data_IF_982971648121
#
_entry.id   IF_982971648121
#
_cell.length_a   1.000
_cell.length_b   1.000
_cell.length_c   1.000
_cell.angle_alpha   90.00
_cell.angle_beta   90.00
_cell.angle_gamma   90.00
#
_symmetry.space_group_name_H-M   'P 1'
#
loop_
_entity.id
_entity.type
_entity.pdbx_description
1 polymer ?
#
# COMPACT_ATOMS: atom_id res chain seq x y z
N UNK A 1 -14.65 27.90 -16.13
CA UNK A 1 -15.14 26.49 -14.99
C UNK A 1 -14.39 25.81 -14.43
N UNK A 2 -14.29 25.46 -13.32
CA UNK A 2 -12.80 24.96 -12.68
C UNK A 2 -13.98 23.74 -13.28
N UNK A 3 -12.57 22.64 -13.38
CA UNK A 3 -13.18 20.79 -13.54
C UNK A 3 -13.63 20.44 -12.40
N UNK A 4 -14.52 19.57 -11.80
CA UNK A 4 -15.30 19.43 -11.07
C UNK A 4 -14.70 17.71 -10.77
N UNK A 5 -14.08 17.92 -9.09
CA UNK A 5 -13.43 16.66 -8.60
C UNK A 5 -14.42 15.65 -7.77
N UNK A 6 -13.88 14.25 -7.93
CA UNK A 6 -15.05 13.88 -6.62
C UNK A 6 -13.62 13.13 -5.87
N UNK A 7 -13.62 12.87 -4.70
CA UNK A 7 -13.00 12.61 -3.82
C UNK A 7 -13.51 11.50 -3.27
N UNK A 8 -13.09 10.36 -3.44
CA UNK A 8 -13.99 8.95 -3.39
C UNK A 8 -13.72 8.13 -1.46
N UNK A 9 -12.78 9.18 -0.87
CA UNK A 9 -12.31 8.78 0.30
C UNK A 9 -11.81 9.98 0.84
N UNK A 10 -11.59 9.92 2.60
CA UNK A 10 -10.96 11.11 3.24
C UNK A 10 -9.10 11.10 2.55
N UNK A 11 -8.72 12.40 2.57
CA UNK A 11 -7.51 12.29 2.09
C UNK A 11 -6.77 13.34 3.41
N UNK A 12 -5.54 13.72 3.33
CA UNK A 12 -5.02 14.29 4.06
C UNK A 12 -5.63 15.61 3.80
N UNK A 13 -5.59 16.22 5.05
CA UNK A 13 -6.30 17.90 5.27
C UNK A 13 -5.77 18.64 4.45
N UNK A 14 -3.92 18.90 4.41
CA UNK A 14 -3.50 20.09 3.10
C UNK A 14 -3.56 19.73 1.49
N UNK A 15 -4.03 18.02 1.29
CA UNK A 15 -4.27 17.77 -0.33
C UNK A 15 -5.85 18.11 -0.23
N UNK A 16 -6.41 18.33 0.51
CA UNK A 16 -8.40 18.65 0.14
C UNK A 16 -8.02 20.00 0.08
N UNK A 17 -7.55 20.92 0.98
CA UNK A 17 -7.45 22.14 1.08
C UNK A 17 -6.82 22.85 -0.29
N UNK A 18 -6.16 22.07 -1.08
CA UNK A 18 -5.01 22.34 -1.93
C UNK A 18 -5.85 22.07 -3.38
N UNK A 19 -6.83 21.06 -3.01
CA UNK A 19 -7.73 20.63 -4.47
C UNK A 19 -9.08 21.50 -4.14
N UNK A 20 -9.26 22.12 -3.22
CA UNK A 20 -10.46 22.94 -3.05
C UNK A 20 -10.06 24.82 -3.68
N UNK A 21 -8.81 24.42 -4.07
CA UNK A 21 -8.05 25.86 -4.22
C UNK A 21 -8.24 25.94 -5.85
N UNK A 22 -7.79 25.34 -6.29
CA UNK A 22 -7.61 24.81 -7.61
C UNK A 22 -9.26 24.24 -8.44
N UNK A 23 -9.85 23.37 -7.98
CA UNK A 23 -11.12 22.74 -8.66
C UNK A 23 -12.34 22.55 -7.93
N UNK A 24 -13.01 22.29 -8.65
CA UNK A 24 -14.64 22.17 -7.98
C UNK A 24 -14.70 21.01 -7.22
N UNK A 25 -14.73 20.64 -5.75
CA UNK A 25 -14.24 19.48 -5.37
C UNK A 25 -15.42 19.14 -4.33
N UNK A 26 -16.27 17.86 -4.68
CA UNK A 26 -16.61 17.38 -3.80
C UNK A 26 -16.12 15.94 -2.77
N UNK A 27 -15.97 16.31 -1.39
CA UNK A 27 -14.80 15.15 -0.36
C UNK A 27 -15.80 14.54 -0.01
N UNK A 28 -15.26 13.09 0.41
CA UNK A 28 -16.39 12.18 1.29
C UNK A 28 -15.63 12.37 2.48
N UNK A 29 -16.87 13.07 3.41
CA UNK A 29 -16.53 13.66 4.89
C UNK A 29 -16.34 12.48 5.89
N UNK A 30 -17.28 11.21 5.24
CA UNK A 30 -17.38 10.23 6.28
C UNK A 30 -16.35 9.00 6.40
N UNK A 31 -15.57 9.13 5.16
CA UNK A 31 -14.24 8.26 5.31
C UNK A 31 -15.29 6.89 4.82
N UNK A 32 -16.38 6.72 4.67
CA UNK A 32 -16.76 5.58 4.70
C UNK A 32 -16.71 5.02 3.00
N UNK A 33 -16.21 3.53 3.01
CA UNK A 33 -16.42 3.08 0.95
C UNK A 33 -17.66 3.63 0.81
N UNK A 34 -17.35 4.36 -0.71
CA UNK A 34 -19.07 4.07 -1.83
C UNK A 34 -18.83 3.23 -2.58
N UNK A 35 -20.35 2.39 -2.34
CA UNK A 35 -20.48 1.27 -2.87
C UNK A 35 -20.24 1.66 -4.52
N UNK A 36 -19.66 0.92 -4.83
CA UNK A 36 -19.43 0.20 -6.61
C UNK A 36 -21.24 0.84 -7.34
N UNK A 37 -22.07 0.79 -6.65
CA UNK A 37 -23.39 0.87 -7.75
C UNK A 37 -23.67 2.76 -7.72
N UNK A 38 -23.42 3.07 -6.32
CA UNK A 38 -23.06 4.74 -5.77
C UNK A 38 -22.07 4.98 -6.85
N UNK A 39 -21.42 4.81 -6.42
CA UNK A 39 -19.90 5.90 -6.86
C UNK A 39 -20.11 5.76 -8.28
N UNK A 40 -20.80 4.84 -9.40
CA UNK A 40 -20.81 4.93 -10.58
C UNK A 40 -21.81 5.92 -10.85
N UNK A 41 -22.96 5.97 -10.44
CA UNK A 41 -24.37 7.50 -10.63
C UNK A 41 -23.43 8.31 -9.80
N UNK A 42 -22.53 8.69 -9.05
CA UNK A 42 -21.56 10.05 -8.62
C UNK A 42 -20.82 10.60 -9.89
N UNK A 43 -20.11 9.19 -9.85
CA UNK A 43 -18.70 10.15 -10.88
C UNK A 43 -18.95 10.45 -12.26
N UNK A 44 -20.61 10.06 -12.75
CA UNK A 44 -20.77 10.84 -14.27
C UNK A 44 -20.92 12.15 -14.40
N UNK A 45 -20.69 12.68 -13.13
CA UNK A 45 -20.73 14.41 -13.30
C UNK A 45 -19.50 15.30 -12.98
N UNK A 46 -18.81 14.11 -12.73
CA UNK A 46 -17.04 14.68 -12.29
C UNK A 46 -16.66 14.24 -14.15
N UNK A 47 -15.21 15.66 -13.91
CA UNK A 47 -14.12 15.20 -14.79
C UNK A 47 -13.23 14.93 -14.37
N UNK A 48 -12.72 14.75 -13.35
CA UNK A 48 -11.64 13.49 -12.76
C UNK A 48 -12.15 13.00 -11.19
N UNK A 49 -11.49 11.81 -10.44
CA UNK A 49 -11.88 11.35 -9.52
C UNK A 49 -10.40 11.08 -8.81
N UNK A 50 -10.32 11.02 -7.49
CA UNK A 50 -9.07 10.39 -6.43
C UNK A 50 -9.73 9.75 -5.71
N UNK A 51 -9.06 8.88 -6.39
CA UNK A 51 -9.61 7.00 -5.89
C UNK A 51 -8.18 6.68 -4.79
N UNK A 52 -9.11 5.60 -4.24
CA UNK A 52 -7.88 4.68 -3.03
C UNK A 52 -8.27 3.41 -3.28
N UNK A 53 -7.40 2.19 -3.44
CA UNK A 53 -7.23 0.82 -3.22
C UNK A 53 -8.55 0.06 -2.85
N UNK A 54 -9.63 1.05 -1.80
CA UNK A 54 -10.96 0.35 -1.64
C UNK A 54 -12.07 0.53 -2.37
N UNK A 55 -11.71 1.39 -3.50
CA UNK A 55 -12.52 1.77 -4.94
C UNK A 55 -12.53 0.83 -5.68
N UNK A 56 -13.45 0.17 -6.21
CA UNK A 56 -13.68 -0.94 -7.16
C UNK A 56 -14.31 -0.72 -8.73
N UNK A 57 -12.91 -0.28 -9.11
CA UNK A 57 -13.17 0.30 -10.75
C UNK A 57 -12.90 -0.70 -11.54
N UNK A 58 -13.55 -1.57 -11.57
CA UNK A 58 -13.26 -2.73 -12.75
C UNK A 58 -14.83 -2.53 -13.80
N UNK A 59 -14.72 -3.86 -14.98
CA UNK A 59 -15.27 -3.68 -15.87
C UNK A 59 -16.83 -3.21 -15.79
N UNK A 60 -17.56 -3.42 -14.73
CA UNK A 60 -19.09 -2.82 -14.68
C UNK A 60 -18.76 -1.38 -14.15
N UNK A 61 -17.97 -0.91 -13.85
CA UNK A 61 -17.81 0.81 -13.35
C UNK A 61 -17.26 1.86 -15.28
N UNK A 62 -16.57 1.14 -15.46
CA UNK A 62 -15.79 1.59 -17.09
C UNK A 62 -17.66 1.31 -17.95
N UNK A 63 -18.31 0.33 -17.70
CA UNK A 63 -19.46 0.19 -18.59
C UNK A 63 -20.11 1.01 -18.76
N UNK A 64 -20.21 1.70 -17.20
CA UNK A 64 -21.93 2.30 -17.27
C UNK A 64 -20.87 3.66 -16.61
N UNK A 65 -19.75 4.50 -17.28
CA UNK A 65 -19.38 5.85 -17.46
C UNK A 65 -20.53 6.75 -18.59
N UNK A 66 -20.76 7.93 -18.33
CA UNK A 66 -21.45 8.65 -19.70
C UNK A 66 -20.42 9.27 -20.47
N UNK A 67 -18.82 9.22 -20.28
CA UNK A 67 -17.57 9.78 -20.80
C UNK A 67 -17.70 11.19 -20.69
N UNK A 68 -18.09 11.72 -19.46
CA UNK A 68 -17.11 12.78 -18.66
C UNK A 68 -15.95 12.88 -18.22
N UNK A 69 -16.05 11.46 -17.24
CA UNK A 69 -14.36 11.27 -16.47
C UNK A 69 -13.32 11.46 -17.61
N UNK A 70 -12.43 12.12 -17.26
CA UNK A 70 -11.44 12.34 -17.94
C UNK A 70 -10.27 11.63 -17.30
N UNK A 71 -10.18 11.37 -16.33
CA UNK A 71 -9.05 11.14 -15.01
C UNK A 71 -9.25 9.93 -14.30
N UNK A 72 -8.60 9.28 -13.67
CA UNK A 72 -8.64 8.86 -12.16
C UNK A 72 -7.48 8.78 -11.48
N UNK A 73 -7.12 9.50 -10.14
CA UNK A 73 -5.91 9.99 -9.77
C UNK A 73 -5.90 8.99 -8.34
N UNK A 74 -4.99 7.95 -8.36
CA UNK A 74 -4.97 6.66 -7.28
C UNK A 74 -3.79 7.46 -6.03
N UNK A 75 -4.89 7.22 -5.08
CA UNK A 75 -4.08 7.72 -3.80
C UNK A 75 -3.47 6.39 -3.84
N UNK A 76 -1.86 5.97 -4.02
CA UNK A 76 -1.62 4.42 -3.77
C UNK A 76 -0.42 4.39 -4.52
N UNK A 77 0.34 3.24 -4.28
CA UNK A 77 1.57 2.72 -5.35
C UNK A 77 0.92 1.71 -6.42
N UNK A 78 -0.27 0.53 -5.46
CA UNK A 78 -0.93 -0.41 -6.23
C UNK A 78 -2.01 0.02 -7.05
N UNK A 79 -2.47 -0.56 -7.80
CA UNK A 79 -3.43 -0.02 -8.60
C UNK A 79 -4.57 -0.87 -8.96
N UNK A 80 -4.35 -2.44 -8.89
CA UNK A 80 -4.80 -3.54 -9.22
C UNK A 80 -6.33 -4.00 -9.03
N UNK A 81 -7.16 -2.73 -8.04
CA UNK A 81 -8.22 -2.10 -7.91
C UNK A 81 -8.91 -1.56 -9.57
N UNK A 82 -8.08 -1.07 -10.20
CA UNK A 82 -8.53 -0.47 -11.48
C UNK A 82 -8.00 -1.28 -12.76
N UNK A 83 -9.27 -1.37 -13.37
CA UNK A 83 -8.78 -1.87 -15.09
C UNK A 83 -8.72 -1.47 -16.00
N UNK A 84 -7.06 -1.28 -16.29
CA UNK A 84 -6.46 -0.56 -17.17
C UNK A 84 -6.79 -0.82 -18.73
N UNK A 85 -7.03 -1.63 -18.94
CA UNK A 85 -7.38 -1.98 -20.35
C UNK A 85 -8.79 -1.11 -20.67
N UNK A 86 -9.29 -1.62 -19.58
CA UNK A 86 -11.15 -0.50 -19.91
C UNK A 86 -10.59 0.61 -19.93
N UNK A 87 -9.75 1.31 -19.00
CA UNK A 87 -9.47 3.22 -18.71
C UNK A 87 -9.21 3.56 -20.03
N UNK A 88 -8.18 2.95 -20.73
CA UNK A 88 -7.28 2.82 -22.04
C UNK A 88 -8.46 3.06 -23.04
N UNK A 89 -9.74 2.42 -23.47
CA UNK A 89 -10.65 1.84 -24.23
C UNK A 89 -11.64 3.27 -24.29
N UNK A 90 -11.61 3.54 -22.98
CA UNK A 90 -12.55 4.66 -22.93
C UNK A 90 -11.66 6.40 -22.84
N UNK A 91 -10.17 6.08 -23.15
CA UNK A 91 -9.59 7.12 -23.33
C UNK A 91 -9.39 7.65 -21.49
N UNK A 92 -9.25 7.10 -20.72
CA UNK A 92 -9.36 7.89 -19.04
C UNK A 92 -7.64 7.71 -18.54
N UNK A 93 -7.24 8.86 -18.14
CA UNK A 93 -5.82 8.85 -18.19
C UNK A 93 -6.07 7.91 -16.60
N UNK A 94 -4.61 7.41 -15.98
CA UNK A 94 -4.96 6.81 -14.40
C UNK A 94 -3.22 7.07 -14.27
N UNK A 95 -3.43 7.44 -12.90
CA UNK A 95 -1.96 8.15 -11.98
C UNK A 95 -1.94 7.35 -10.79
N UNK A 96 -0.93 7.33 -10.46
CA UNK A 96 -0.73 6.87 -9.08
C UNK A 96 0.31 7.49 -8.48
N UNK A 97 0.58 7.10 -7.13
CA UNK A 97 1.73 7.59 -6.55
C UNK A 97 3.20 6.38 -6.38
N UNK A 98 4.01 6.56 -7.17
CA UNK A 98 5.01 5.35 -7.16
C UNK A 98 5.88 6.03 -6.30
N UNK A 99 6.72 5.23 -5.73
CA UNK A 99 7.98 5.96 -4.77
C UNK A 99 7.64 6.60 -3.69
N UNK A 100 6.81 6.78 -3.04
CA UNK A 100 6.24 7.88 -1.68
C UNK A 100 6.56 7.17 -0.55
N UNK A 101 6.88 5.38 -0.61
CA UNK A 101 6.49 4.65 0.71
C UNK A 101 7.49 3.22 0.48
N UNK A 102 8.38 3.74 -0.16
CA UNK A 102 9.14 2.43 -0.31
C UNK A 102 10.08 2.35 0.75
N UNK A 103 10.80 3.36 1.48
CA UNK A 103 11.26 3.10 2.15
C UNK A 103 10.78 2.80 3.61
N UNK A 104 9.35 3.32 4.13
CA UNK A 104 8.27 2.77 5.06
C UNK A 104 8.31 1.47 4.82
N UNK A 105 7.91 0.85 3.66
CA UNK A 105 7.57 -0.61 3.61
C UNK A 105 8.95 -1.32 3.88
N UNK A 106 9.65 -1.13 3.32
CA UNK A 106 11.01 -1.34 3.22
C UNK A 106 11.50 -1.89 4.50
N UNK A 107 11.50 -0.69 5.88
CA UNK A 107 11.49 -0.61 7.23
C UNK A 107 10.53 -1.19 7.88
N UNK A 108 9.04 -1.69 7.69
CA UNK A 108 8.14 -2.27 7.94
C UNK A 108 8.32 -3.86 7.96
N UNK A 109 8.89 -3.99 6.39
CA UNK A 109 9.20 -5.77 6.34
C UNK A 109 10.56 -6.00 7.05
N UNK A 110 11.63 -5.32 7.59
CA UNK A 110 12.49 -5.75 8.50
C UNK A 110 12.28 -5.75 9.85
N UNK A 111 11.39 -4.93 10.22
CA UNK A 111 10.81 -4.93 11.36
C UNK A 111 9.98 -6.32 11.82
N UNK A 112 8.85 -6.72 10.99
CA UNK A 112 8.54 -8.01 10.60
C UNK A 112 9.08 -9.31 10.64
N UNK A 113 10.31 -9.16 9.76
CA UNK A 113 11.29 -10.37 10.36
C UNK A 113 11.75 -10.50 11.10
N UNK A 114 12.28 -9.20 11.98
CA UNK A 114 12.93 -9.41 13.01
C UNK A 114 12.19 -9.59 14.40
N UNK A 115 10.69 -9.29 14.62
CA UNK A 115 9.85 -9.36 15.23
C UNK A 115 9.39 -10.63 15.13
N UNK A 116 9.20 -11.63 14.19
CA UNK A 116 9.06 -12.84 14.02
C UNK A 116 10.49 -13.95 14.49
N UNK A 117 11.29 -13.71 14.39
CA UNK A 117 12.46 -14.16 14.62
C UNK A 117 12.89 -13.52 15.80
N UNK A 118 12.68 -13.51 16.45
CA UNK A 118 12.96 -12.92 18.09
C UNK A 118 11.69 -12.86 18.95
N UNK A 119 10.27 -13.56 18.23
CA UNK A 119 8.94 -13.70 19.11
C UNK A 119 8.87 -12.57 19.46
N UNK A 120 8.63 -11.54 19.14
CA UNK A 120 8.49 -10.29 19.92
C UNK A 120 6.59 -10.09 20.40
N UNK A 121 5.67 -10.69 19.41
CA UNK A 121 4.45 -11.10 19.73
C UNK A 121 4.49 -11.68 21.19
N UNK A 122 5.43 -12.84 21.10
CA UNK A 122 5.27 -13.35 22.62
C UNK A 122 5.61 -12.78 23.98
N UNK A 123 6.81 -12.06 23.61
CA UNK A 123 7.07 -11.56 24.68
C UNK A 123 6.10 -10.06 24.66
N UNK A 124 5.57 -9.37 23.91
CA UNK A 124 4.76 -8.64 24.12
C UNK A 124 3.17 -8.95 25.00
N UNK A 125 3.03 -10.19 24.77
CA UNK A 125 1.89 -10.54 25.27
C UNK A 125 2.36 -11.41 26.78
N UNK A 126 3.19 -11.69 27.47
CA UNK A 126 3.76 -12.38 28.42
C UNK A 126 3.73 -11.15 29.17
N UNK A 127 4.73 -9.85 28.56
CA UNK A 127 4.95 -8.98 29.93
C UNK A 127 3.62 -7.97 30.00
N UNK A 128 2.81 -7.77 28.96
CA UNK A 128 1.67 -7.36 29.05
C UNK A 128 0.31 -7.89 30.01
N UNK A 129 0.18 -9.35 29.62
CA UNK A 129 -0.94 -10.18 31.07
C UNK A 129 0.09 -10.37 32.57
N UNK A 130 0.78 -9.62 32.88
CA UNK A 130 1.88 -9.57 33.67
C UNK A 130 2.16 -11.46 34.26
N UNK A 131 2.22 -12.02 33.18
CA UNK A 131 2.68 -13.64 33.41
C UNK A 131 3.54 -13.88 33.55
N UNK A 132 4.66 -12.66 33.17
CA UNK A 132 6.16 -12.54 33.19
C UNK A 132 6.55 -13.00 34.51
N UNK A 133 5.58 -12.30 36.18
CA UNK A 133 6.36 -12.89 36.95
C UNK A 133 6.06 -13.76 37.55
N UNK A 134 5.05 -14.68 36.84
CA UNK A 134 4.46 -16.55 37.70
C UNK A 134 5.25 -17.19 36.61
N UNK A 135 6.59 -16.93 35.47
CA UNK A 135 7.35 -17.83 35.03
C UNK A 135 8.51 -18.62 35.99
N UNK A 136 8.18 -19.58 35.36
CA UNK A 136 9.33 -20.26 36.04
C UNK A 136 10.98 -20.94 34.43
N UNK A 137 11.21 -20.02 34.20
CA UNK A 137 11.95 -19.78 33.16
C UNK A 137 12.90 -21.06 32.97
N UNK A 138 12.70 -21.81 32.17
CA UNK A 138 13.82 -23.05 31.39
C UNK A 138 14.50 -22.25 30.56
N UNK A 139 15.54 -21.80 31.09
CA UNK A 139 16.83 -20.91 29.96
C UNK A 139 16.54 -21.64 28.78
N UNK A 140 16.66 -22.89 28.39
CA UNK A 140 17.20 -23.06 27.13
C UNK A 140 16.07 -23.10 26.36
N UNK A 141 14.89 -23.05 26.68
CA UNK A 141 13.89 -22.80 25.56
C UNK A 141 12.63 -21.66 25.92
N UNK A 142 12.86 -20.63 26.98
CA UNK A 142 12.13 -19.48 27.26
C UNK A 142 12.69 -18.62 26.46
N UNK A 143 11.92 -18.20 25.58
CA UNK A 143 11.65 -16.72 25.09
C UNK A 143 12.75 -16.89 24.03
N UNK A 144 13.47 -18.06 23.33
CA UNK A 144 14.69 -18.20 22.68
C UNK A 144 14.03 -18.12 21.41
N UNK A 145 14.85 -16.78 20.37
CA UNK A 145 14.20 -16.50 19.08
C UNK A 145 15.64 -16.82 18.14
N UNK A 146 15.24 -17.18 16.95
CA UNK A 146 16.12 -17.19 15.83
C UNK A 146 17.24 -16.13 15.54
N UNK A 147 18.32 -15.79 15.80
CA UNK A 147 18.90 -14.86 15.19
C UNK A 147 19.08 -14.84 13.34
N UNK A 148 18.72 -13.59 12.86
CA UNK A 148 19.05 -13.45 11.60
C UNK A 148 20.38 -13.12 10.71
N UNK A 149 21.35 -13.06 11.46
CA UNK A 149 22.91 -12.94 11.27
C UNK A 149 23.20 -14.05 10.23
N UNK A 150 23.80 -14.23 9.05
CA UNK A 150 24.45 -15.09 8.14
C UNK A 150 22.87 -15.99 7.75
N UNK A 151 21.34 -15.81 8.17
CA UNK A 151 20.58 -16.17 7.34
C UNK A 151 20.87 -15.71 5.60
N UNK A 152 19.73 -16.66 5.02
CA UNK A 152 19.56 -16.03 3.44
C UNK A 152 18.23 -15.71 3.90
N UNK A 153 17.86 -14.59 3.17
CA UNK A 153 16.39 -14.07 3.00
C UNK A 153 16.33 -14.25 1.70
N UNK A 154 14.92 -15.52 0.73
CA UNK A 154 14.80 -15.14 -0.36
C UNK A 154 13.53 -14.19 -0.61
N UNK A 155 13.61 -13.02 -1.40
CA UNK A 155 12.70 -12.46 -1.90
C UNK A 155 12.36 -12.43 -3.25
N UNK A 156 10.50 -12.67 -3.46
CA UNK A 156 10.11 -13.29 -4.41
C UNK A 156 9.55 -11.66 -4.87
N UNK A 157 10.07 -11.26 -6.08
CA UNK A 157 9.70 -9.75 -6.26
C UNK A 157 10.97 -8.74 -5.54
N UNK A 158 11.92 -8.49 -6.80
CA UNK A 158 13.06 -7.58 -6.61
C UNK A 158 12.74 -6.31 -7.57
N UNK A 159 11.82 -5.49 -7.29
CA UNK A 159 11.42 -4.81 -7.22
C UNK A 159 11.91 -3.34 -6.83
N UNK A 160 11.73 -1.92 -6.23
CA UNK A 160 11.51 -0.67 -5.67
C UNK A 160 11.49 -1.13 -4.23
N UNK A 161 10.36 -1.60 -3.80
CA UNK A 161 10.70 -2.08 -2.27
C UNK A 161 11.45 -3.42 -1.84
N UNK A 162 11.84 -4.06 -2.95
CA UNK A 162 12.40 -5.55 -2.54
C UNK A 162 13.75 -5.35 -2.47
N UNK A 163 14.58 -4.58 -3.44
CA UNK A 163 15.86 -3.77 -3.73
C UNK A 163 15.99 -3.23 -2.17
N UNK A 164 15.24 -2.25 -1.94
CA UNK A 164 15.38 -1.42 -0.10
C UNK A 164 15.56 -2.36 0.59
N UNK A 165 14.32 -3.15 1.06
CA UNK A 165 14.23 -4.51 1.91
C UNK A 165 15.71 -5.40 1.96
N UNK A 166 16.32 -5.31 0.77
CA UNK A 166 17.39 -6.06 0.57
C UNK A 166 18.64 -6.26 1.03
N UNK A 167 18.58 -4.21 0.87
CA UNK A 167 19.87 -3.52 1.44
C UNK A 167 19.54 -3.20 2.73
N UNK A 168 18.50 -3.15 3.13
CA UNK A 168 17.86 -3.48 4.85
C UNK A 168 18.56 -4.43 5.62
N UNK A 169 18.25 -5.65 4.97
CA UNK A 169 19.26 -7.05 5.60
C UNK A 169 20.19 -7.33 5.18
N UNK A 170 20.87 -7.12 4.55
CA UNK A 170 22.32 -6.83 4.20
C UNK A 170 22.99 -5.84 5.89
N UNK A 171 22.64 -5.28 5.74
CA UNK A 171 23.05 -4.58 6.69
C UNK A 171 22.74 -5.63 8.16
N UNK A 172 21.97 -6.09 8.10
CA UNK A 172 21.88 -7.47 9.09
C UNK A 172 22.63 -8.76 9.27
N UNK A 173 23.82 -8.35 7.86
CA UNK A 173 24.83 -9.57 7.77
C UNK A 173 23.97 -10.84 7.01
N UNK A 174 22.46 -10.44 6.11
CA UNK A 174 21.97 -11.82 5.66
C UNK A 174 22.73 -11.90 4.11
N UNK A 175 22.28 -13.14 3.95
CA UNK A 175 22.48 -13.10 2.47
C UNK A 175 20.98 -12.89 1.73
N UNK A 176 21.30 -12.90 0.63
CA UNK A 176 20.15 -12.31 -0.08
C UNK A 176 20.02 -13.08 -1.20
N UNK A 177 19.16 -14.06 -2.03
CA UNK A 177 18.79 -14.76 -3.00
C UNK A 177 17.24 -14.25 -3.28
N UNK A 178 17.02 -14.44 -4.75
CA UNK A 178 15.57 -13.56 -4.91
C UNK A 178 15.09 -14.21 -6.57
N UNK A 179 14.20 -14.42 -6.28
CA UNK A 179 12.82 -14.39 -7.68
C UNK A 179 12.77 -13.08 -8.62
N UNK A 180 12.64 -13.16 -9.78
CA UNK A 180 11.66 -11.74 -10.27
C UNK A 180 11.31 -12.50 -11.72
N UNK A 181 10.30 -12.11 -12.04
CA UNK A 181 9.35 -12.27 -13.40
C UNK A 181 10.66 -11.71 -14.70
N UNK A 182 11.45 -10.49 -14.90
CA UNK A 182 12.62 -10.46 -15.76
C UNK A 182 13.70 -10.43 -14.46
N UNK A 183 14.82 -10.93 -15.42
CA UNK A 183 16.13 -10.60 -15.30
C UNK A 183 16.44 -9.25 -14.66
N UNK A 184 17.38 -9.10 -13.36
CA UNK A 184 17.08 -7.46 -13.67
C UNK A 184 19.09 -7.28 -14.10
N UNK A 185 19.54 -5.93 -14.35
CA UNK A 185 20.59 -5.77 -14.85
C UNK A 185 21.71 -5.57 -13.19
N UNK A 186 22.91 -5.60 -14.00
CA UNK A 186 23.93 -6.30 -13.00
C UNK A 186 24.53 -5.31 -11.86
N UNK A 187 23.80 -4.40 -11.95
CA UNK A 187 23.95 -2.85 -11.22
C UNK A 187 23.60 -3.08 -9.48
N UNK A 188 23.38 -4.22 -9.27
CA UNK A 188 22.93 -4.21 -7.53
C UNK A 188 23.42 -5.05 -6.74
#
# INVERSE_FOLDING_TARGET
>A
MKPKILVSRKISDLAEEKLQKEFDVTLNPKDEPIPESELIKIVNDYDGMISTGFDKIGENFFNNLSGKLKIIAQVGVGYDNILIKSAEEKKIKITNTPNVLNEAVAETTILLILAASRRIGEAYNLVRTDNWKNQKPDLTKFMIGNSVTGKTLGIIGMGRIGRMAAKCAKAFGMKIIYFNRNKLSDDL
#
